data_IF_529437753652
#
_entry.id   IF_529437753652
#
_cell.length_a   1.000
_cell.length_b   1.000
_cell.length_c   1.000
_cell.angle_alpha   90.00
_cell.angle_beta   90.00
_cell.angle_gamma   90.00
#
_symmetry.space_group_name_H-M   'P 1'
#
loop_
_entity.id
_entity.type
_entity.pdbx_description
1 polymer ?
#
# COMPACT_ATOMS: atom_id res chain seq x y z
N UNK A 1 21.40 52.45 16.64
CA UNK A 1 21.75 51.84 17.73
C UNK A 1 20.45 51.13 17.88
N UNK A 2 20.53 49.55 18.53
CA UNK A 2 19.42 49.02 18.94
C UNK A 2 19.44 49.03 20.46
N UNK A 3 18.51 49.38 20.86
CA UNK A 3 17.98 48.13 22.09
C UNK A 3 16.13 48.44 22.49
N UNK A 4 15.90 47.15 22.40
CA UNK A 4 14.68 46.32 22.87
C UNK A 4 13.78 47.33 23.65
N UNK A 5 12.99 46.89 23.58
CA UNK A 5 11.49 45.96 24.47
C UNK A 5 10.35 45.64 23.79
N UNK A 6 10.52 44.03 24.17
CA UNK A 6 9.52 42.93 24.76
C UNK A 6 8.23 43.16 24.17
N UNK A 7 8.00 42.20 22.62
CA UNK A 7 6.91 41.42 22.39
C UNK A 7 6.20 40.72 23.26
N UNK A 8 4.81 41.26 24.05
CA UNK A 8 4.04 40.25 24.92
C UNK A 8 3.35 38.94 23.69
N UNK A 9 3.52 38.13 24.56
CA UNK A 9 2.68 37.14 23.93
C UNK A 9 1.52 36.61 24.08
N UNK A 10 0.21 36.00 23.06
CA UNK A 10 -0.94 35.90 23.61
C UNK A 10 -1.07 35.01 24.19
N UNK A 11 -2.04 35.43 25.81
CA UNK A 11 -2.32 34.14 26.63
C UNK A 11 -3.25 33.24 25.49
N UNK A 12 -2.12 31.70 26.49
CA UNK A 12 -3.45 30.71 25.39
C UNK A 12 -4.75 30.73 26.57
N UNK A 13 -5.74 30.41 25.76
CA UNK A 13 -7.16 30.40 25.89
C UNK A 13 -7.56 29.18 26.93
N UNK A 14 -7.38 29.50 28.39
CA UNK A 14 -7.77 28.54 29.34
C UNK A 14 -9.53 28.09 29.25
N UNK A 15 -9.81 27.63 28.32
CA UNK A 15 -11.11 26.79 28.63
C UNK A 15 -11.63 25.55 27.72
N UNK A 16 -10.63 24.37 28.77
CA UNK A 16 -11.05 23.18 28.26
C UNK A 16 -11.03 22.24 30.10
N UNK A 17 -11.90 23.00 30.96
CA UNK A 17 -12.88 22.18 32.14
C UNK A 17 -13.64 21.87 31.77
N UNK A 18 -13.14 19.99 31.80
CA UNK A 18 -13.44 19.04 32.46
C UNK A 18 -14.86 19.09 32.82
N UNK A 19 -15.72 18.32 31.38
CA UNK A 19 -17.07 17.14 32.01
C UNK A 19 -16.66 15.63 32.36
N UNK A 20 -16.91 15.21 33.42
CA UNK A 20 -16.34 14.04 33.62
C UNK A 20 -18.08 13.70 33.85
N UNK A 21 -18.26 12.73 32.50
CA UNK A 21 -19.58 12.04 32.52
C UNK A 21 -19.28 10.63 32.28
N UNK A 22 -19.66 9.12 33.27
CA UNK A 22 -18.90 8.34 32.65
C UNK A 22 -19.81 7.54 31.67
N UNK A 23 -19.49 7.95 30.42
CA UNK A 23 -19.86 6.73 29.52
C UNK A 23 -18.27 6.09 29.17
N UNK A 24 -17.86 5.34 28.62
CA UNK A 24 -16.50 4.55 28.58
C UNK A 24 -16.60 5.02 26.90
N UNK A 25 -16.39 6.11 26.48
CA UNK A 25 -16.28 6.90 25.33
C UNK A 25 -14.60 6.35 24.45
N UNK A 26 -14.63 5.44 23.63
CA UNK A 26 -13.80 5.25 23.29
C UNK A 26 -12.78 6.49 22.48
N UNK A 27 -11.49 6.33 22.70
CA UNK A 27 -10.88 7.81 22.56
C UNK A 27 -11.13 8.29 20.73
N UNK A 28 -11.80 9.61 20.61
CA UNK A 28 -12.34 9.99 19.54
C UNK A 28 -11.19 10.76 18.95
N UNK A 29 -10.93 10.51 17.14
CA UNK A 29 -10.15 11.07 16.59
C UNK A 29 -9.47 12.28 16.87
N UNK A 30 -8.40 12.69 17.37
CA UNK A 30 -8.31 13.68 17.38
C UNK A 30 -7.64 14.69 15.86
N UNK A 31 -9.53 15.98 15.83
CA UNK A 31 -9.76 16.34 15.12
C UNK A 31 -8.45 16.86 14.50
N UNK A 32 -7.36 18.11 15.32
CA UNK A 32 -6.34 18.73 15.04
C UNK A 32 -5.08 18.23 13.51
N UNK A 33 -5.17 16.63 14.03
CA UNK A 33 -4.25 16.20 13.43
C UNK A 33 -5.03 16.43 11.31
N UNK A 34 -6.07 16.70 11.54
CA UNK A 34 -6.46 17.35 9.70
C UNK A 34 -6.03 18.90 9.46
N UNK A 35 -6.82 19.47 11.10
CA UNK A 35 -7.12 20.98 11.31
C UNK A 35 -5.91 21.56 11.05
N UNK A 36 -4.70 20.63 11.66
CA UNK A 36 -3.40 21.94 12.04
C UNK A 36 -2.27 20.66 12.76
N UNK A 37 -1.81 20.20 11.50
CA UNK A 37 -0.76 19.21 11.54
C UNK A 37 0.31 20.05 12.40
N UNK A 38 0.79 20.94 12.00
CA UNK A 38 1.54 21.35 13.12
C UNK A 38 1.59 21.11 14.15
N UNK A 39 0.35 21.47 15.10
CA UNK A 39 -0.02 21.18 16.30
C UNK A 39 0.26 19.80 16.87
N UNK A 40 -0.26 19.03 15.84
CA UNK A 40 -0.54 17.60 16.34
C UNK A 40 1.07 16.81 16.35
N UNK A 41 2.10 17.71 15.64
CA UNK A 41 3.44 16.97 15.58
C UNK A 41 4.15 17.62 17.00
N UNK A 42 3.71 18.85 17.16
CA UNK A 42 4.82 19.88 18.25
C UNK A 42 4.00 19.46 19.57
N UNK A 43 2.67 19.08 19.37
CA UNK A 43 1.58 18.61 21.22
C UNK A 43 1.92 16.74 21.27
N UNK A 44 2.94 16.17 20.33
CA UNK A 44 3.04 14.89 20.21
C UNK A 44 1.78 13.76 20.60
N UNK A 45 1.05 14.35 19.93
CA UNK A 45 -0.33 13.41 19.86
C UNK A 45 0.04 12.57 19.30
N UNK A 46 -1.00 11.12 19.81
CA UNK A 46 -1.14 9.89 19.00
C UNK A 46 -2.33 9.67 18.40
N UNK A 47 -2.23 9.20 17.37
CA UNK A 47 -3.64 8.60 16.74
C UNK A 47 -3.97 7.37 18.04
N UNK A 48 -5.76 6.97 17.98
CA UNK A 48 -6.55 6.12 18.49
C UNK A 48 -5.79 4.77 18.11
N UNK A 49 -5.51 4.05 19.08
CA UNK A 49 -5.07 2.48 18.68
C UNK A 49 -6.47 2.19 18.36
N UNK A 50 -6.35 1.08 16.97
CA UNK A 50 -7.33 0.49 16.57
C UNK A 50 -8.04 -0.04 18.41
N UNK A 51 -9.40 -0.70 17.76
CA UNK A 51 -10.29 -1.28 19.26
C UNK A 51 -9.86 -2.86 19.20
N UNK A 52 -10.39 -3.25 20.21
CA UNK A 52 -10.21 -5.03 20.51
C UNK A 52 -11.84 -5.71 20.47
N UNK A 53 -12.90 -5.05 19.99
CA UNK A 53 -13.84 -5.14 20.32
C UNK A 53 -14.57 -5.93 18.73
N UNK A 54 -14.42 -7.07 18.67
CA UNK A 54 -15.00 -7.53 17.31
C UNK A 54 -16.21 -8.24 17.06
N UNK A 55 -16.87 -7.94 15.87
CA UNK A 55 -18.04 -8.45 15.75
C UNK A 55 -18.22 -10.02 15.71
N UNK A 56 -19.54 -10.06 15.89
CA UNK A 56 -19.78 -11.87 15.89
C UNK A 56 -19.39 -12.00 13.93
N UNK A 57 -19.83 -11.24 13.17
CA UNK A 57 -19.97 -11.51 12.32
C UNK A 57 -18.36 -12.14 11.55
N UNK A 58 -17.33 -11.07 11.98
CA UNK A 58 -15.94 -11.15 11.44
C UNK A 58 -15.14 -12.25 12.19
N UNK A 59 -15.82 -12.77 13.66
CA UNK A 59 -15.30 -13.88 14.72
C UNK A 59 -15.71 -15.20 14.05
N UNK A 60 -17.14 -15.36 13.30
CA UNK A 60 -17.34 -16.33 12.66
C UNK A 60 -17.04 -16.89 11.37
N UNK A 61 -16.34 -15.32 10.39
CA UNK A 61 -15.44 -15.76 9.27
C UNK A 61 -13.99 -16.27 9.42
N UNK A 62 -13.43 -15.83 10.47
CA UNK A 62 -12.02 -16.07 11.20
C UNK A 62 -11.95 -17.32 12.01
N UNK A 63 -12.62 -17.85 12.95
CA UNK A 63 -12.99 -18.70 13.74
C UNK A 63 -12.11 -18.11 14.82
N UNK A 64 -11.11 -19.35 15.36
CA UNK A 64 -10.41 -19.46 16.18
C UNK A 64 -8.92 -18.72 15.52
N UNK A 65 -8.17 -18.65 16.97
CA UNK A 65 -6.56 -18.26 16.52
C UNK A 65 -6.04 -19.13 16.05
N UNK A 66 -6.18 -20.86 15.45
CA UNK A 66 -5.56 -21.38 15.29
C UNK A 66 -6.09 -21.20 13.45
N UNK A 67 -7.20 -21.16 13.01
CA UNK A 67 -7.79 -20.92 11.61
C UNK A 67 -7.74 -19.67 11.16
N UNK A 68 -7.21 -18.27 12.18
CA UNK A 68 -6.40 -17.37 12.05
C UNK A 68 -4.86 -17.59 11.40
N UNK A 69 -4.12 -17.99 12.34
CA UNK A 69 -2.41 -18.56 11.91
C UNK A 69 -2.65 -19.31 10.69
N UNK A 70 -3.78 -20.56 10.34
CA UNK A 70 -3.57 -21.15 8.52
C UNK A 70 -3.76 -20.11 7.56
N UNK A 71 -4.66 -19.04 7.57
CA UNK A 71 -5.25 -18.11 7.16
C UNK A 71 -3.69 -17.24 6.44
N UNK A 72 -3.61 -16.67 8.04
CA UNK A 72 -2.15 -16.39 7.76
C UNK A 72 -1.03 -17.16 6.94
N UNK A 73 -0.82 -18.75 7.31
CA UNK A 73 0.65 -19.31 7.20
C UNK A 73 0.11 -19.52 5.05
N UNK A 74 -1.14 -19.80 5.05
CA UNK A 74 -1.06 -19.98 3.73
C UNK A 74 -1.09 -18.60 2.61
N UNK A 75 -1.64 -17.39 3.24
CA UNK A 75 -1.09 -16.13 2.36
C UNK A 75 0.00 -16.09 2.23
N UNK A 76 0.88 -16.20 3.54
CA UNK A 76 2.44 -15.83 3.12
C UNK A 76 2.97 -16.91 2.16
N UNK A 77 2.48 -18.14 1.89
CA UNK A 77 2.85 -19.17 0.75
C UNK A 77 1.96 -19.24 -0.23
N UNK A 78 1.53 -18.15 -0.24
CA UNK A 78 1.08 -17.80 -1.80
C UNK A 78 0.57 -16.51 -2.07
N UNK A 79 -0.09 -15.61 -1.80
CA UNK A 79 -0.04 -14.01 -2.37
C UNK A 79 0.80 -13.18 -1.95
N UNK A 80 1.61 -13.36 -0.95
CA UNK A 80 2.65 -13.01 -0.36
C UNK A 80 3.94 -12.68 -1.30
N UNK A 81 3.68 -14.02 -2.10
CA UNK A 81 4.99 -13.45 -3.23
C UNK A 81 5.06 -12.86 -4.17
N UNK A 82 3.66 -12.48 -4.60
CA UNK A 82 3.35 -11.44 -5.82
C UNK A 82 2.65 -10.09 -5.17
N UNK A 83 2.11 -10.24 -3.76
CA UNK A 83 2.09 -8.85 -3.00
C UNK A 83 2.36 -8.63 -1.43
N UNK A 84 3.89 -8.12 -1.44
CA UNK A 84 4.63 -8.77 0.10
C UNK A 84 4.25 -7.63 0.47
N UNK A 85 2.96 -7.46 1.06
CA UNK A 85 2.82 -5.83 1.43
C UNK A 85 2.98 -5.69 3.06
N UNK A 86 3.11 -7.23 3.92
CA UNK A 86 2.95 -7.34 5.32
C UNK A 86 3.98 -8.27 5.67
N UNK A 87 4.58 -7.71 6.54
CA UNK A 87 5.92 -8.64 6.87
C UNK A 87 5.65 -9.63 7.99
N UNK A 88 6.11 -11.01 7.07
CA UNK A 88 5.39 -11.99 7.81
C UNK A 88 6.19 -12.52 9.48
N UNK A 89 7.18 -11.72 9.80
CA UNK A 89 7.37 -11.83 11.20
C UNK A 89 6.79 -11.04 12.20
N UNK A 90 6.61 -9.83 11.69
CA UNK A 90 5.68 -9.23 12.62
C UNK A 90 4.26 -9.59 12.58
N UNK A 91 3.82 -9.77 11.79
CA UNK A 91 2.35 -10.14 11.88
C UNK A 91 2.13 -11.90 12.68
N UNK A 92 2.72 -12.22 12.36
CA UNK A 92 2.89 -13.70 13.35
C UNK A 92 3.04 -13.40 14.71
N UNK A 93 4.02 -12.85 14.86
CA UNK A 93 4.62 -12.69 16.43
C UNK A 93 3.78 -11.58 16.82
N UNK A 94 3.77 -10.69 16.39
CA UNK A 94 3.33 -9.03 16.83
C UNK A 94 1.49 -9.36 16.91
N UNK A 95 0.95 -9.63 15.79
CA UNK A 95 -0.35 -9.02 15.07
C UNK A 95 -1.36 -10.46 15.51
N UNK A 96 -0.61 -11.63 15.60
CA UNK A 96 -1.72 -12.97 16.11
C UNK A 96 -1.05 -13.47 17.34
N UNK A 97 -0.60 -12.53 18.14
CA UNK A 97 0.10 -13.70 19.28
C UNK A 97 -1.03 -13.95 20.40
N UNK A 98 -1.02 -15.21 20.49
CA UNK A 98 -1.76 -15.56 21.05
C UNK A 98 -2.17 -14.96 22.66
N UNK A 99 -1.27 -14.58 23.20
CA UNK A 99 -1.46 -14.05 24.31
C UNK A 99 -1.47 -12.38 24.71
N UNK A 100 -1.99 -11.65 23.47
CA UNK A 100 -2.18 -10.38 23.08
C UNK A 100 -4.04 -10.82 22.64
N UNK A 101 -4.84 -9.24 23.25
CA UNK A 101 -6.02 -8.79 22.20
C UNK A 101 -5.98 -8.76 21.49
N UNK A 102 -6.92 -9.47 20.45
CA UNK A 102 -7.25 -9.29 18.85
C UNK A 102 -7.67 -8.34 18.26
N UNK A 103 -6.90 -7.57 17.77
CA UNK A 103 -6.78 -6.31 17.62
C UNK A 103 -8.12 -6.36 16.20
N UNK A 104 -8.79 -5.03 16.34
CA UNK A 104 -10.11 -4.98 14.95
C UNK A 104 -9.12 -5.16 13.60
N UNK A 105 -7.90 -4.05 13.47
CA UNK A 105 -7.03 -4.02 12.09
C UNK A 105 -6.43 -5.15 11.43
N UNK A 106 -5.84 -5.97 13.07
CA UNK A 106 -5.15 -7.38 12.65
C UNK A 106 -6.10 -8.08 11.91
N UNK A 107 -7.20 -8.04 12.75
CA UNK A 107 -8.26 -9.27 12.50
C UNK A 107 -9.19 -8.66 10.66
N UNK A 108 -8.85 -7.65 10.94
CA UNK A 108 -9.24 -6.96 9.34
C UNK A 108 -8.45 -7.61 8.08
N UNK A 109 -7.47 -7.10 8.68
CA UNK A 109 -6.19 -7.87 7.94
C UNK A 109 -6.02 -9.67 7.22
N UNK A 110 -6.42 -10.35 8.82
CA UNK A 110 -6.65 -11.56 8.53
C UNK A 110 -7.52 -11.98 7.72
N UNK A 111 -9.39 -11.24 7.69
CA UNK A 111 -10.17 -11.49 7.28
C UNK A 111 -9.88 -11.32 5.35
N UNK A 112 -8.84 -9.96 5.21
CA UNK A 112 -8.65 -9.72 3.93
C UNK A 112 -7.84 -10.54 3.02
N UNK A 113 -7.06 -11.17 3.81
CA UNK A 113 -6.26 -12.53 3.65
C UNK A 113 -6.80 -13.53 3.07
N UNK A 114 -8.07 -14.15 4.15
CA UNK A 114 -9.04 -15.18 3.67
C UNK A 114 -9.38 -14.85 2.20
N UNK A 115 -10.43 -13.76 2.07
CA UNK A 115 -10.81 -13.51 1.12
C UNK A 115 -10.01 -13.38 -0.42
N UNK A 116 -8.47 -13.03 -0.18
CA UNK A 116 -7.89 -13.06 -1.57
C UNK A 116 -7.43 -14.66 -2.33
N UNK A 117 -7.42 -15.38 -0.44
CA UNK A 117 -7.34 -16.33 -1.26
C UNK A 117 -8.44 -17.15 -1.60
N UNK A 118 -9.35 -16.37 -1.73
CA UNK A 118 -10.76 -17.13 -2.24
C UNK A 118 -10.31 -17.66 -3.98
N UNK A 119 -10.98 -18.67 -4.65
CA UNK A 119 -11.34 -19.04 -5.68
C UNK A 119 -12.18 -19.48 -5.98
N UNK A 120 -12.69 -19.35 -7.57
CA UNK A 120 -14.25 -19.75 -7.64
C UNK A 120 -14.45 -21.13 -7.71
N UNK A 121 -15.03 -21.94 -6.88
CA UNK A 121 -15.52 -23.77 -7.18
C UNK A 121 -15.69 -23.96 -8.96
N UNK A 122 -16.45 -23.25 -8.98
CA UNK A 122 -17.35 -23.06 -10.41
C UNK A 122 -17.23 -21.60 -11.46
N UNK A 123 -17.37 -21.55 -12.55
CA UNK A 123 -17.11 -20.20 -13.78
C UNK A 123 -18.29 -19.34 -13.04
N UNK A 124 -19.46 -19.97 -12.24
CA UNK A 124 -20.75 -19.19 -11.52
C UNK A 124 -20.80 -18.81 -10.83
N UNK A 125 -19.64 -19.02 -9.47
CA UNK A 125 -19.22 -18.50 -8.84
C UNK A 125 -19.22 -17.34 -8.60
N UNK A 126 -20.31 -16.66 -7.53
CA UNK A 126 -20.43 -14.89 -7.34
C UNK A 126 -19.41 -14.77 -6.46
N UNK A 127 -17.89 -13.79 -6.76
CA UNK A 127 -17.21 -13.61 -6.15
C UNK A 127 -17.76 -12.17 -5.19
N UNK A 128 -18.91 -11.95 -4.53
CA UNK A 128 -19.35 -11.31 -3.73
C UNK A 128 -19.69 -12.06 -2.84
N UNK A 129 -18.90 -13.02 -2.01
CA UNK A 129 -18.85 -13.28 -0.95
C UNK A 129 -18.88 -13.50 0.09
N UNK A 130 -19.77 -14.01 1.39
CA UNK A 130 -19.93 -13.47 2.96
C UNK A 130 -18.89 -12.77 3.35
N UNK A 131 -17.66 -13.22 3.12
CA UNK A 131 -16.42 -13.04 3.45
C UNK A 131 -16.09 -11.75 2.77
N UNK A 132 -16.71 -11.26 1.57
CA UNK A 132 -16.22 -10.00 1.18
C UNK A 132 -17.19 -9.20 1.55
N UNK A 133 -18.67 -8.96 1.68
CA UNK A 133 -19.10 -8.06 2.82
C UNK A 133 -18.90 -8.27 4.05
N UNK A 134 -18.20 -8.84 5.06
CA UNK A 134 -17.70 -8.58 5.84
C UNK A 134 -16.53 -8.24 6.24
N UNK A 135 -15.67 -8.22 5.43
CA UNK A 135 -14.48 -7.35 4.76
C UNK A 135 -14.77 -5.60 4.67
N UNK A 136 -15.54 -5.87 3.90
CA UNK A 136 -16.26 -4.38 3.03
C UNK A 136 -17.01 -3.39 4.18
N UNK A 137 -17.90 -4.39 5.34
CA UNK A 137 -18.50 -4.02 6.33
C UNK A 137 -17.80 -3.53 7.64
N UNK A 138 -16.71 -4.42 7.50
CA UNK A 138 -15.56 -4.23 9.22
C UNK A 138 -14.88 -3.03 8.51
N UNK A 139 -14.31 -2.88 7.43
CA UNK A 139 -13.55 -1.67 6.86
C UNK A 139 -14.19 -0.31 7.02
N UNK A 140 -15.50 -0.28 6.97
CA UNK A 140 -16.03 0.39 6.75
C UNK A 140 -16.43 1.21 8.82
N UNK A 141 -16.87 0.20 8.93
CA UNK A 141 -16.81 0.26 10.64
C UNK A 141 -15.70 0.61 11.13
N UNK A 142 -14.34 0.45 11.35
CA UNK A 142 -12.88 0.45 11.66
C UNK A 142 -13.04 2.26 10.94
N UNK A 143 -13.43 2.49 9.94
CA UNK A 143 -13.09 4.11 9.30
C UNK A 143 -14.21 5.11 10.35
N UNK A 144 -15.53 4.57 10.90
CA UNK A 144 -15.93 4.91 11.30
C UNK A 144 -15.51 5.73 13.05
N UNK A 145 -15.23 4.41 13.43
CA UNK A 145 -14.14 4.32 14.83
C UNK A 145 -12.66 5.58 15.11
N UNK A 146 -12.69 6.17 13.74
CA UNK A 146 -10.82 6.65 13.54
C UNK A 146 -9.98 5.73 13.31
N UNK A 147 -9.95 4.63 12.83
CA UNK A 147 -8.99 3.72 12.92
C UNK A 147 -8.00 3.78 11.92
N UNK A 148 -7.04 4.64 12.03
CA UNK A 148 -6.14 5.25 11.08
C UNK A 148 -4.41 4.13 11.35
N UNK A 149 -4.53 2.80 11.06
CA UNK A 149 -3.18 1.98 10.67
C UNK A 149 -3.20 1.78 9.69
N UNK A 150 -1.53 1.12 9.63
CA UNK A 150 -1.01 0.19 8.08
C UNK A 150 -1.58 -1.04 8.16
N UNK A 151 -2.25 -1.50 9.49
CA UNK A 151 -2.92 -2.79 8.96
C UNK A 151 -4.17 -2.65 8.48
N UNK A 152 -4.83 -1.55 8.83
CA UNK A 152 -5.80 -1.18 7.93
C UNK A 152 -5.88 -0.78 6.40
N UNK A 153 -4.78 -0.10 6.23
CA UNK A 153 -4.42 0.03 5.08
C UNK A 153 -3.83 -0.82 3.89
N UNK A 154 -2.98 -2.10 4.74
CA UNK A 154 -2.88 -3.22 3.57
C UNK A 154 -3.97 -4.41 3.58
N UNK A 155 -5.07 -4.00 4.82
CA UNK A 155 -6.24 -4.73 4.66
C UNK A 155 -6.98 -4.40 2.97
N UNK A 156 -7.42 -2.81 2.88
CA UNK A 156 -8.26 -2.40 1.87
C UNK A 156 -7.56 -2.48 0.90
N UNK A 157 -6.13 -2.56 0.64
CA UNK A 157 -5.41 -2.95 -0.23
C UNK A 157 -5.51 -4.45 -0.92
N UNK A 158 -5.94 -5.39 0.09
CA UNK A 158 -5.86 -6.83 -0.19
C UNK A 158 -7.41 -7.10 -0.75
N UNK A 159 -8.31 -6.25 -0.15
CA UNK A 159 -9.73 -5.83 -0.94
C UNK A 159 -10.12 -5.51 -2.22
N UNK A 160 -9.20 -4.25 -2.62
CA UNK A 160 -9.58 -3.84 -3.83
C UNK A 160 -8.30 -4.73 -4.79
N UNK A 161 -7.31 -5.36 -4.42
CA UNK A 161 -7.05 -6.32 -5.36
C UNK A 161 -7.66 -8.06 -5.28
N UNK A 162 -8.78 -7.95 -4.43
CA UNK A 162 -9.58 -9.02 -4.88
C UNK A 162 -10.86 -8.36 -5.91
N UNK A 163 -11.03 -7.32 -5.81
CA UNK A 163 -11.94 -6.53 -6.49
C UNK A 163 -11.54 -6.45 -7.67
N UNK A 164 -10.41 -6.06 -8.11
CA UNK A 164 -9.78 -6.19 -9.51
C UNK A 164 -9.50 -7.53 -10.13
N UNK A 165 -9.28 -8.81 -9.26
CA UNK A 165 -8.90 -9.94 -9.87
C UNK A 165 -10.22 -10.55 -10.23
N UNK A 166 -11.13 -9.93 -9.83
CA UNK A 166 -13.50 -10.34 -9.97
C UNK A 166 -13.43 -9.57 -10.60
N UNK A 167 -13.09 -8.43 -11.17
CA UNK A 167 -13.62 -7.45 -12.16
C UNK A 167 -15.43 -6.88 -11.23
N UNK A 168 -15.04 -6.19 -9.57
CA UNK A 168 -16.15 -5.92 -8.95
C UNK A 168 -16.03 -4.04 -9.46
N UNK A 169 -16.01 -3.99 -10.29
CA UNK A 169 -16.61 -2.38 -10.75
C UNK A 169 -17.91 -1.86 -10.42
N UNK A 170 -17.85 -0.64 -9.76
CA UNK A 170 -16.67 0.51 -9.79
C UNK A 170 -16.01 0.06 -8.50
N UNK A 171 -16.30 -0.87 -7.77
CA UNK A 171 -16.07 -0.66 -6.21
C UNK A 171 -14.87 -1.01 -6.19
N UNK A 172 -13.78 -1.55 -7.14
CA UNK A 172 -12.61 -2.18 -7.25
C UNK A 172 -11.76 -0.35 -7.40
N UNK A 173 -12.04 0.34 -8.44
CA UNK A 173 -11.28 1.68 -8.23
C UNK A 173 -11.91 2.44 -7.14
N UNK A 174 -12.76 2.87 -6.92
CA UNK A 174 -13.43 3.65 -5.46
C UNK A 174 -12.31 3.11 -4.42
N UNK A 175 -12.34 1.91 -4.04
CA UNK A 175 -11.44 1.16 -3.15
C UNK A 175 -9.86 1.78 -3.28
N UNK A 176 -9.27 1.77 -4.79
CA UNK A 176 -8.08 1.64 -4.58
C UNK A 176 -7.28 3.90 -4.50
N UNK A 177 -8.63 4.55 -4.76
CA UNK A 177 -8.52 5.87 -4.63
C UNK A 177 -8.74 5.94 -3.03
N UNK A 178 -9.08 5.32 -2.21
CA UNK A 178 -9.50 5.57 -1.19
C UNK A 178 -8.44 5.14 -0.12
N UNK A 179 -7.18 4.14 -0.85
CA UNK A 179 -6.02 3.57 0.02
C UNK A 179 -5.23 4.66 -0.56
N UNK A 180 -4.79 5.34 -1.90
CA UNK A 180 -4.18 6.28 -1.73
C UNK A 180 -4.50 7.40 -0.96
N UNK A 181 -5.62 8.31 -0.41
CA UNK A 181 -5.59 8.80 0.42
C UNK A 181 -5.50 8.20 1.79
N UNK A 182 -5.99 7.58 2.46
CA UNK A 182 -5.58 6.98 3.21
C UNK A 182 -4.65 6.64 3.70
N UNK A 183 -3.56 5.98 2.68
CA UNK A 183 -1.59 6.53 2.71
C UNK A 183 -2.01 7.90 2.64
N UNK A 184 -2.18 8.53 2.16
CA UNK A 184 -1.28 10.33 2.14
C UNK A 184 -1.84 10.43 3.39
N UNK A 185 -2.73 9.97 3.86
CA UNK A 185 -3.51 10.49 5.61
C UNK A 185 -2.27 10.14 6.53
N UNK A 186 -1.63 8.73 6.42
CA UNK A 186 -1.02 8.01 7.14
C UNK A 186 0.38 8.78 6.94
N UNK A 187 0.91 9.63 6.34
CA UNK A 187 1.55 10.05 5.72
C UNK A 187 2.85 9.03 4.79
N UNK A 188 2.63 8.22 4.23
CA UNK A 188 3.11 7.37 3.16
C UNK A 188 3.28 8.13 2.05
N UNK A 189 4.34 8.13 1.17
CA UNK A 189 4.30 9.21 -0.07
C UNK A 189 5.57 8.99 -0.49
N UNK A 190 6.27 9.45 -1.48
CA UNK A 190 8.08 9.27 -1.78
C UNK A 190 8.91 9.76 -0.98
N UNK A 191 8.58 11.47 -0.20
CA UNK A 191 9.52 11.62 0.27
C UNK A 191 9.02 11.94 1.73
N UNK A 192 8.13 10.83 2.13
CA UNK A 192 7.67 10.49 3.39
C UNK A 192 8.11 9.13 4.32
N UNK A 193 7.63 8.42 3.28
CA UNK A 193 8.66 6.96 3.55
C UNK A 193 9.98 7.29 4.05
N UNK A 194 10.81 7.58 3.44
CA UNK A 194 12.17 8.14 4.00
C UNK A 194 12.65 8.99 5.20
N UNK A 195 11.41 9.76 5.43
CA UNK A 195 11.46 10.51 6.48
C UNK A 195 10.95 10.00 7.69
N UNK A 196 10.17 8.88 7.67
CA UNK A 196 9.58 7.95 8.78
C UNK A 196 10.13 8.16 9.97
N UNK A 197 10.97 8.99 10.89
CA UNK A 197 11.87 9.02 11.83
C UNK A 197 12.99 8.10 11.47
N UNK A 198 14.59 8.95 11.93
CA UNK A 198 15.44 7.96 11.99
C UNK A 198 15.46 7.18 12.61
N UNK A 199 14.80 6.63 13.30
CA UNK A 199 14.88 6.15 14.79
C UNK A 199 13.71 4.70 14.36
N UNK A 200 13.26 4.57 12.89
CA UNK A 200 12.22 3.32 12.60
C UNK A 200 13.16 2.24 12.38
N UNK A 201 13.07 1.08 12.60
CA UNK A 201 13.43 -0.32 12.03
C UNK A 201 13.42 -0.58 10.46
N UNK A 202 14.35 -0.88 10.03
CA UNK A 202 14.82 -0.81 8.29
C UNK A 202 13.44 -2.04 7.94
N UNK A 203 12.86 -2.74 8.77
CA UNK A 203 11.97 -3.67 8.61
C UNK A 203 10.42 -2.98 8.44
N UNK A 204 10.22 -1.81 8.95
CA UNK A 204 9.01 -0.90 9.28
C UNK A 204 8.81 -0.09 7.91
N UNK A 205 10.36 0.29 8.01
CA UNK A 205 10.24 1.32 6.20
C UNK A 205 10.15 0.51 5.36
N UNK A 206 10.93 -0.17 5.12
CA UNK A 206 10.39 -1.38 4.25
C UNK A 206 8.85 -2.11 3.65
N UNK A 207 7.95 -2.02 4.82
CA UNK A 207 6.75 -2.27 4.53
C UNK A 207 6.10 -1.41 4.44
N UNK A 208 6.42 -0.04 4.91
CA UNK A 208 5.85 0.92 4.33
C UNK A 208 5.81 1.11 2.72
N UNK A 209 7.17 1.21 2.48
CA UNK A 209 7.82 1.49 1.03
C UNK A 209 6.70 0.35 -0.03
N UNK A 210 6.35 -0.84 0.46
CA UNK A 210 5.91 -1.72 -0.36
C UNK A 210 4.81 -1.61 -0.03
N UNK A 211 3.82 -1.14 0.54
CA UNK A 211 2.29 -0.81 0.58
C UNK A 211 2.35 0.26 -0.31
N UNK A 212 2.94 1.64 -0.51
CA UNK A 212 3.15 2.42 -1.19
C UNK A 212 2.80 2.06 -2.66
N UNK A 213 4.29 1.29 -2.95
CA UNK A 213 4.77 0.39 -4.59
C UNK A 213 3.26 0.10 -4.55
N UNK A 214 2.50 -0.50 -4.21
CA UNK A 214 1.28 -1.19 -4.20
C UNK A 214 -0.18 -0.68 -4.49
N UNK A 215 -0.14 0.44 -4.10
CA UNK A 215 -1.11 1.69 -4.47
C UNK A 215 -0.73 2.28 -5.93
N UNK A 216 0.60 2.70 -5.89
CA UNK A 216 0.88 2.89 -7.13
C UNK A 216 0.82 2.27 -8.20
N UNK A 217 1.10 0.89 -8.13
CA UNK A 217 0.99 -0.10 -9.31
C UNK A 217 -0.72 -0.24 -9.19
N UNK A 218 -1.45 -0.38 -8.12
CA UNK A 218 -2.82 -0.50 -8.33
C UNK A 218 -3.65 0.08 -9.22
N UNK A 219 -2.69 1.61 -8.85
CA UNK A 219 -3.89 2.94 -9.75
C UNK A 219 -3.42 3.06 -11.36
N UNK A 220 -1.88 3.10 -11.66
CA UNK A 220 -1.80 2.78 -12.65
C UNK A 220 -1.84 1.75 -13.67
N UNK A 221 -2.53 0.22 -13.06
CA UNK A 221 -3.41 -0.37 -13.86
C UNK A 221 -4.79 -0.45 -13.64
N UNK A 222 -5.30 0.47 -13.22
CA UNK A 222 -6.82 0.80 -13.35
C UNK A 222 -6.70 1.69 -14.61
N UNK A 223 -5.61 2.73 -14.70
CA UNK A 223 -5.08 3.33 -15.24
C UNK A 223 -4.51 3.52 -16.66
N UNK A 224 -4.63 2.20 -17.32
CA UNK A 224 -4.04 1.69 -18.47
C UNK A 224 -5.61 1.67 -19.23
N UNK A 225 -6.79 1.88 -19.00
CA UNK A 225 -8.20 1.59 -19.95
C UNK A 225 -8.42 2.66 -20.45
N UNK A 226 -7.97 3.96 -19.50
CA UNK A 226 -8.37 5.42 -19.71
C UNK A 226 -7.38 6.41 -19.23
N UNK A 227 -6.70 6.21 -20.47
CA UNK A 227 -5.31 7.70 -20.18
C UNK A 227 -5.78 9.04 -19.78
N UNK A 228 -6.73 9.58 -19.47
CA UNK A 228 -7.38 10.52 -19.49
C UNK A 228 -7.87 10.84 -18.27
N UNK A 229 -7.91 9.73 -17.27
CA UNK A 229 -8.75 9.12 -15.65
C UNK A 229 -7.33 10.24 -14.97
N UNK A 230 -7.71 11.11 -14.56
CA UNK A 230 -7.11 11.33 -13.38
C UNK A 230 -6.71 10.69 -12.54
N UNK A 231 -5.40 10.69 -12.28
CA UNK A 231 -3.88 10.03 -11.06
C UNK A 231 -3.97 10.62 -10.09
N UNK A 232 -4.32 10.30 -8.84
CA UNK A 232 -4.19 10.71 -7.33
C UNK A 232 -2.71 10.60 -7.05
N UNK A 233 -1.88 9.65 -7.16
CA UNK A 233 -0.74 9.40 -6.75
C UNK A 233 0.19 10.12 -7.70
N UNK A 234 1.27 11.01 -6.99
CA UNK A 234 2.56 11.66 -7.93
C UNK A 234 3.07 10.04 -8.13
N UNK A 235 3.44 10.30 -9.20
CA UNK A 235 4.67 9.26 -10.14
C UNK A 235 5.96 9.37 -9.38
N UNK A 236 6.72 8.41 -9.60
CA UNK A 236 7.99 8.03 -8.94
C UNK A 236 8.67 8.22 -9.63
N UNK A 237 9.79 9.11 -9.21
CA UNK A 237 11.23 9.35 -9.31
C UNK A 237 12.20 9.03 -9.97
N UNK A 238 13.18 8.97 -11.02
CA UNK A 238 13.97 7.88 -11.68
C UNK A 238 14.72 6.97 -10.28
N UNK A 239 14.99 8.40 -9.59
CA UNK A 239 15.96 7.32 -8.34
C UNK A 239 14.98 7.11 -7.06
N UNK A 240 13.75 7.21 -7.74
CA UNK A 240 12.98 6.32 -6.16
C UNK A 240 13.37 4.73 -6.12
N UNK A 241 13.24 4.33 -4.98
CA UNK A 241 14.20 3.07 -4.25
C UNK A 241 12.64 1.91 -4.54
N UNK A 242 13.28 1.19 -5.50
CA UNK A 242 12.23 -0.27 -5.87
C UNK A 242 12.46 -1.00 -4.04
N UNK A 243 11.09 -1.65 -4.24
CA UNK A 243 11.46 -2.83 -2.79
C UNK A 243 12.64 -3.58 -2.97
N UNK A 244 13.27 -4.13 -1.88
CA UNK A 244 14.17 -4.93 -1.72
C UNK A 244 13.69 -5.65 -2.09
N UNK A 245 14.69 -7.17 -1.81
CA UNK A 245 14.34 -8.11 -1.81
C UNK A 245 13.76 -9.36 -0.65
N UNK A 246 12.81 -9.58 -1.16
CA UNK A 246 11.72 -10.57 -0.56
C UNK A 246 12.25 -11.53 0.48
N UNK A 247 13.40 -12.03 0.51
CA UNK A 247 14.14 -13.18 1.21
C UNK A 247 14.70 -12.23 2.30
N UNK A 248 15.51 -10.91 2.03
CA UNK A 248 16.27 -10.29 2.75
C UNK A 248 15.33 -9.90 3.58
N UNK A 249 14.50 -9.39 3.05
CA UNK A 249 13.09 -8.62 3.75
C UNK A 249 12.50 -9.50 4.93
N UNK A 250 12.37 -10.93 4.89
CA UNK A 250 11.54 -11.80 5.49
C UNK A 250 12.73 -12.75 6.64
N UNK A 251 14.31 -12.60 6.50
CA UNK A 251 15.08 -12.54 7.08
C UNK A 251 15.50 -11.46 8.10
N UNK A 252 15.33 -10.34 7.69
CA UNK A 252 15.35 -8.88 8.63
C UNK A 252 17.05 -8.58 8.24
N UNK A 253 17.54 -9.05 7.39
CA UNK A 253 19.03 -8.90 7.04
C UNK A 253 18.96 -7.77 5.71
N UNK A 254 19.38 -6.53 6.04
CA UNK A 254 19.28 -5.17 5.61
C UNK A 254 20.78 -5.28 4.86
N UNK A 255 20.75 -5.71 3.46
CA UNK A 255 21.51 -5.95 2.07
C UNK A 255 22.09 -4.39 1.73
N UNK A 256 23.24 -4.01 2.44
CA UNK A 256 23.67 -2.20 2.36
C UNK A 256 23.82 -2.44 0.74
N UNK A 257 24.58 -3.13 -0.02
CA UNK A 257 24.74 -3.18 -1.73
C UNK A 257 23.78 -3.21 -2.32
N UNK A 258 22.17 -3.41 -2.52
CA UNK A 258 21.25 -3.69 -3.11
C UNK A 258 19.92 -2.29 -3.32
N UNK A 259 20.74 -1.05 -3.38
CA UNK A 259 19.48 -0.25 -3.30
C UNK A 259 18.93 0.36 -4.99
N UNK A 260 18.49 -0.41 -4.92
CA UNK A 260 17.69 -0.46 -6.79
C UNK A 260 16.86 0.70 -6.84
N UNK A 261 16.81 1.80 -7.88
CA UNK A 261 16.49 2.86 -8.23
C UNK A 261 15.09 2.41 -9.21
N UNK A 262 13.85 3.16 -9.26
CA UNK A 262 13.03 2.64 -10.19
C UNK A 262 13.11 3.16 -12.01
N UNK A 263 14.64 3.34 -12.55
CA UNK A 263 15.05 3.60 -13.64
C UNK A 263 15.59 1.85 -13.76
N UNK A 264 15.42 1.38 -14.98
CA UNK A 264 15.82 0.19 -15.69
C UNK A 264 17.56 0.79 -16.24
N UNK A 265 17.66 2.34 -16.06
CA UNK A 265 19.49 2.20 -16.73
C UNK A 265 20.32 2.24 -15.75
N UNK A 266 19.72 2.11 -14.57
CA UNK A 266 20.78 2.15 -13.46
C UNK A 266 20.66 0.77 -12.70
N UNK A 267 20.05 -0.23 -13.06
CA UNK A 267 19.46 -1.65 -12.89
C UNK A 267 20.93 -2.48 -13.61
N UNK A 268 21.94 -2.88 -12.80
CA UNK A 268 22.19 -4.02 -13.91
C UNK A 268 21.55 -5.00 -13.95
N UNK A 269 21.79 -5.94 -15.52
CA UNK A 269 20.91 -6.94 -15.90
C UNK A 269 21.57 -8.23 -14.88
N UNK A 270 22.31 -8.13 -13.92
CA UNK A 270 22.66 -9.67 -13.46
C UNK A 270 22.51 -9.50 -12.11
N UNK A 271 21.64 -8.34 -11.66
CA UNK A 271 20.90 -8.87 -10.35
C UNK A 271 19.51 -9.63 -10.19
N UNK A 272 19.26 -10.34 -9.28
CA UNK A 272 17.76 -10.89 -9.10
C UNK A 272 17.06 -9.72 -8.48
N UNK A 273 16.39 -9.27 -9.59
CA UNK A 273 14.97 -8.81 -8.62
C UNK A 273 13.71 -9.44 -8.31
N UNK A 274 13.58 -9.08 -6.98
CA UNK A 274 12.11 -9.22 -6.45
C UNK A 274 10.92 -9.70 -7.64
N UNK A 275 10.44 -10.51 -7.52
CA UNK A 275 8.97 -10.33 -8.50
C UNK A 275 8.22 -8.75 -8.25
N UNK A 276 8.05 -8.43 -7.00
CA UNK A 276 7.29 -7.37 -6.46
C UNK A 276 7.73 -6.02 -7.16
N UNK A 277 9.55 -5.69 -6.63
CA UNK A 277 10.34 -5.05 -7.07
C UNK A 277 10.30 -4.71 -8.31
N UNK A 278 10.14 -5.55 -9.57
CA UNK A 278 10.38 -5.62 -11.14
C UNK A 278 8.66 -5.59 -11.36
N UNK A 279 7.19 -5.56 -10.88
CA UNK A 279 5.95 -4.81 -11.17
C UNK A 279 6.78 -3.51 -10.54
N UNK A 280 6.84 -2.70 -9.61
CA UNK A 280 7.25 -1.44 -9.28
C UNK A 280 8.04 -0.80 -10.24
N UNK A 281 9.20 -1.32 -10.78
CA UNK A 281 9.74 -1.10 -11.97
C UNK A 281 8.73 -0.66 -13.65
N UNK A 282 7.81 -1.41 -13.67
CA UNK A 282 6.77 -1.73 -14.75
C UNK A 282 6.14 -0.61 -14.05
N UNK A 283 5.65 -0.73 -13.75
CA UNK A 283 4.58 0.71 -12.92
C UNK A 283 5.32 1.94 -13.00
N UNK A 284 6.20 2.46 -12.79
CA UNK A 284 7.43 3.34 -12.85
C UNK A 284 7.80 3.70 -14.90
N UNK A 285 7.34 2.55 -15.38
CA UNK A 285 7.70 2.78 -16.95
C UNK A 285 6.18 3.28 -17.29
N UNK A 286 5.06 2.49 -16.95
CA UNK A 286 4.31 3.00 -17.13
C UNK A 286 3.67 4.29 -16.76
N UNK A 287 4.22 5.24 -15.66
CA UNK A 287 3.85 6.20 -15.45
C UNK A 287 4.50 7.22 -16.00
N UNK A 288 5.74 6.46 -16.68
CA UNK A 288 6.63 7.62 -17.51
C UNK A 288 5.84 7.90 -19.37
N UNK A 289 5.20 6.84 -19.67
CA UNK A 289 4.50 6.20 -20.93
C UNK A 289 3.20 7.45 -20.78
N UNK A 290 2.35 7.08 -19.37
CA UNK A 290 1.22 8.33 -19.79
C UNK A 290 1.97 9.32 -18.88
N UNK A 291 2.69 10.33 -18.71
CA UNK A 291 3.16 11.40 -18.53
C UNK A 291 3.77 12.22 -20.26
N UNK A 292 4.26 11.05 -20.92
CA UNK A 292 4.85 11.33 -22.19
C UNK A 292 3.65 11.79 -23.29
N UNK A 293 2.28 10.62 -23.20
CA UNK A 293 1.75 10.72 -23.58
C UNK A 293 0.89 12.20 -23.29
N UNK A 294 0.47 12.35 -22.05
CA UNK A 294 0.13 13.72 -21.79
C UNK A 294 0.82 14.59 -22.22
N UNK A 295 1.85 14.95 -22.26
CA UNK A 295 2.58 16.14 -22.06
C UNK A 295 2.60 16.81 -23.33
N UNK A 296 2.01 17.77 -23.46
CA UNK A 296 1.98 18.72 -24.45
C UNK A 296 2.65 19.56 -24.91
N UNK A 297 3.85 19.78 -24.02
CA UNK A 297 5.03 20.60 -23.97
C UNK A 297 5.80 20.41 -24.80
N UNK A 298 6.41 19.38 -24.78
CA UNK A 298 7.14 18.52 -25.57
C UNK A 298 7.29 18.92 -27.02
N UNK A 299 8.59 19.32 -27.82
CA UNK A 299 8.45 19.37 -29.18
C UNK A 299 8.54 17.83 -30.19
N UNK A 300 8.15 17.73 -31.21
CA UNK A 300 7.94 16.53 -32.25
C UNK A 300 9.37 15.68 -31.76
N UNK A 301 10.65 16.02 -32.13
CA UNK A 301 11.97 15.50 -32.12
C UNK A 301 12.16 14.66 -30.51
N UNK A 302 11.67 15.94 -29.34
CA UNK A 302 11.50 15.28 -28.08
C UNK A 302 10.88 14.28 -27.58
N UNK A 303 10.03 14.32 -28.89
CA UNK A 303 8.61 12.84 -28.05
C UNK A 303 9.06 11.86 -28.96
N UNK A 304 10.01 12.00 -30.52
CA UNK A 304 10.19 10.56 -30.92
C UNK A 304 11.81 9.98 -30.36
N UNK A 305 12.50 10.70 -29.42
CA UNK A 305 13.43 10.59 -28.49
C UNK A 305 12.67 9.47 -27.35
N UNK A 306 12.40 10.67 -26.66
CA UNK A 306 11.81 9.74 -25.34
C UNK A 306 10.80 8.50 -25.63
N UNK A 307 9.64 8.47 -26.52
CA UNK A 307 9.12 7.18 -27.06
C UNK A 307 10.40 6.34 -27.48
N UNK A 308 11.01 6.25 -28.24
CA UNK A 308 11.95 5.37 -28.77
C UNK A 308 13.03 4.94 -27.36
N UNK A 309 13.16 5.72 -26.46
CA UNK A 309 13.38 4.96 -25.20
C UNK A 309 13.03 4.32 -24.25
N UNK A 310 11.51 4.24 -24.35
CA UNK A 310 10.66 4.12 -23.52
C UNK A 310 9.97 2.75 -24.40
N UNK A 311 9.70 2.90 -25.52
CA UNK A 311 9.57 1.15 -26.60
C UNK A 311 10.75 0.38 -25.94
N UNK A 312 12.09 0.75 -26.11
CA UNK A 312 13.26 0.06 -26.03
C UNK A 312 13.58 -0.25 -24.22
N UNK A 313 12.95 0.53 -23.36
CA UNK A 313 12.86 -0.11 -22.16
C UNK A 313 11.57 -1.20 -21.82
N UNK A 314 10.48 -0.53 -22.06
CA UNK A 314 9.34 -1.74 -22.14
C UNK A 314 9.81 -3.47 -22.88
N UNK A 315 10.40 -2.85 -23.83
CA UNK A 315 10.63 -4.60 -24.39
C UNK A 315 11.68 -4.64 -23.86
N UNK A 316 12.76 -4.17 -23.11
CA UNK A 316 14.13 -4.94 -22.73
C UNK A 316 13.26 -5.75 -21.33
N UNK A 317 12.53 -5.30 -20.24
CA UNK A 317 11.63 -5.66 -19.39
C UNK A 317 10.73 -6.69 -19.53
N UNK A 318 9.64 -6.51 -20.80
CA UNK A 318 9.20 -7.77 -21.38
C UNK A 318 9.73 -9.25 -21.54
N UNK A 319 11.00 -8.87 -22.14
CA UNK A 319 12.28 -9.78 -22.63
C UNK A 319 12.50 -10.39 -21.71
N UNK A 320 13.14 -9.84 -20.50
CA UNK A 320 13.56 -10.19 -19.06
C UNK A 320 12.34 -11.23 -18.14
N UNK A 321 11.22 -10.57 -18.16
CA UNK A 321 10.45 -10.95 -17.53
C UNK A 321 9.24 -12.12 -18.14
N UNK A 322 9.41 -12.26 -19.51
CA UNK A 322 9.38 -13.29 -19.50
C UNK A 322 10.13 -14.92 -20.04
N UNK A 323 11.21 -14.47 -20.07
CA UNK A 323 12.72 -15.44 -19.65
C UNK A 323 12.20 -15.36 -18.32
N UNK A 324 12.09 -14.80 -17.01
CA UNK A 324 12.07 -15.38 -15.63
C UNK A 324 10.94 -15.92 -15.45
N UNK A 325 9.82 -15.33 -16.32
CA UNK A 325 8.74 -16.19 -15.71
C UNK A 325 8.93 -17.86 -16.65
N UNK A 326 9.69 -18.32 -17.44
CA UNK A 326 10.04 -19.73 -18.33
C UNK A 326 10.80 -20.44 -17.15
N UNK A 327 11.98 -19.12 -17.10
CA UNK A 327 13.03 -20.38 -15.27
C UNK A 327 12.58 -20.28 -14.64
N UNK A 328 11.78 -19.67 -13.56
CA UNK A 328 10.52 -20.26 -12.39
C UNK A 328 10.00 -20.82 -11.90
N UNK A 329 8.86 -21.27 -13.56
CA UNK A 329 7.46 -21.55 -13.45
C UNK A 329 6.41 -20.40 -12.82
N UNK A 330 6.39 -19.11 -12.89
CA UNK A 330 5.62 -18.20 -11.71
C UNK A 330 4.75 -18.08 -12.59
N UNK A 331 3.45 -18.23 -12.27
CA UNK A 331 1.99 -17.30 -13.13
C UNK A 331 1.96 -16.14 -12.69
N UNK A 332 2.89 -15.22 -13.51
CA UNK A 332 2.29 -13.90 -13.13
C UNK A 332 2.13 -13.32 -14.09
N UNK A 333 0.69 -13.36 -14.25
CA UNK A 333 -0.16 -12.70 -15.18
C UNK A 333 -0.11 -11.26 -15.40
N UNK A 334 0.16 -10.21 -14.56
CA UNK A 334 0.25 -9.28 -14.17
C UNK A 334 0.90 -8.75 -15.27
N UNK A 335 2.16 -8.58 -14.80
CA UNK A 335 3.23 -7.72 -15.39
C UNK A 335 3.01 -8.24 -17.16
N UNK A 336 2.66 -8.62 -17.59
CA UNK A 336 2.63 -9.17 -19.09
C UNK A 336 1.49 -8.05 -19.71
N UNK A 337 0.66 -8.14 -18.92
CA UNK A 337 -0.92 -7.54 -19.25
C UNK A 337 -0.40 -6.41 -19.65
N UNK A 338 0.51 -5.59 -18.16
CA UNK A 338 1.09 -4.34 -18.35
C UNK A 338 1.83 -4.26 -19.91
N UNK A 339 2.68 -4.86 -20.17
CA UNK A 339 3.48 -4.52 -21.00
C UNK A 339 2.84 -5.19 -22.42
N UNK A 340 2.27 -5.74 -22.80
CA UNK A 340 1.46 -6.43 -23.94
C UNK A 340 0.59 -5.23 -24.21
N UNK A 341 -0.18 -4.31 -23.56
CA UNK A 341 -0.88 -3.55 -24.42
C UNK A 341 -0.28 -2.33 -24.81
N UNK A 342 1.24 -2.26 -24.55
CA UNK A 342 1.76 -1.27 -25.32
C UNK A 342 2.54 -1.68 -26.82
N UNK A 343 2.37 -2.62 -26.98
CA UNK A 343 2.80 -3.01 -28.44
C UNK A 343 1.82 -2.59 -29.60
N UNK A 344 0.76 -2.34 -29.07
CA UNK A 344 -0.63 -2.56 -30.27
C UNK A 344 -1.40 -0.60 -30.13
N UNK A 345 -0.46 0.03 -28.88
CA UNK A 345 -0.95 1.46 -29.25
C UNK A 345 0.02 2.31 -29.23
#
# INVERSE_FOLDING_TARGET
>A
MVSLDTHTAPQACAACKKRKGAHSSLPSFPAVFFLDHDMFQASRMELPPAGTLLPSYVTTELGDSTQSRQIASHFFSTVHHWMPIVSKRRFLECHLNPLTAYRADAALLCLSMKLVLWTPVTDRSDPRTTTYHAAKRHLHELDLTGCLTLLTLQAAILIAVYEIGHAIYPAAHLSVTACAQYAATLGLGWTQVERGGRSAPWVEMEERRRVWWAIVILERYLSLGWHERPILTDGPASNELLPSDDAAWNAEIEAPNHRMTASPATTSTDINMSPFARLAQAAYLLDCVQRHINDRTMTAKQRDEEAFHLDKALRALMTFTTSEIARRQMRLCCQMALCHRYMVS
#
